data_IF_743097117911
#
_entry.id   IF_743097117911
#
_cell.length_a   1.000
_cell.length_b   1.000
_cell.length_c   1.000
_cell.angle_alpha   90.00
_cell.angle_beta   90.00
_cell.angle_gamma   90.00
#
_symmetry.space_group_name_H-M   'P 1'
#
loop_
_entity.id
_entity.type
_entity.pdbx_description
1 polymer ?
#
# COMPACT_ATOMS: atom_id res chain seq x y z
N UNK A 1 -15.34 -15.16 58.82
CA UNK A 1 -15.59 -14.44 57.61
C UNK A 1 -16.76 -15.66 56.74
N UNK A 2 -17.91 -14.95 56.56
CA UNK A 2 -19.21 -15.85 55.52
C UNK A 2 -18.36 -15.65 54.02
N UNK A 3 -17.78 -16.07 52.87
CA UNK A 3 -17.79 -16.15 51.58
C UNK A 3 -19.19 -16.54 51.37
N UNK A 4 -19.76 -15.66 50.47
CA UNK A 4 -21.20 -15.56 49.77
C UNK A 4 -20.64 -16.47 49.01
N UNK A 5 -21.60 -17.33 48.38
CA UNK A 5 -21.02 -18.03 47.52
C UNK A 5 -21.66 -17.75 45.62
N UNK A 6 -22.83 -16.61 45.98
CA UNK A 6 -22.79 -15.98 45.04
C UNK A 6 -21.43 -14.51 44.26
N UNK A 7 -20.74 -14.20 45.17
CA UNK A 7 -19.34 -13.79 44.91
C UNK A 7 -18.62 -14.57 44.58
N UNK A 8 -18.02 -15.66 44.80
CA UNK A 8 -17.52 -16.78 44.16
C UNK A 8 -17.61 -17.51 42.63
N UNK A 9 -18.84 -17.42 42.73
CA UNK A 9 -19.66 -18.05 41.41
C UNK A 9 -19.29 -17.07 40.47
N UNK A 10 -19.21 -15.59 40.74
CA UNK A 10 -19.31 -14.49 39.44
C UNK A 10 -17.72 -13.95 39.31
N UNK A 11 -17.27 -14.45 40.57
CA UNK A 11 -15.13 -13.95 40.44
C UNK A 11 -14.75 -15.56 39.64
N UNK A 12 -15.87 -16.28 39.91
CA UNK A 12 -14.96 -17.43 38.78
C UNK A 12 -15.13 -17.58 37.68
N UNK A 13 -16.58 -17.25 36.97
CA UNK A 13 -17.11 -16.38 36.05
C UNK A 13 -15.97 -15.76 35.23
N UNK A 14 -15.63 -14.35 35.92
CA UNK A 14 -14.84 -13.25 35.32
C UNK A 14 -13.53 -13.90 35.29
N UNK A 15 -12.78 -14.66 35.70
CA UNK A 15 -12.03 -15.56 35.65
C UNK A 15 -11.80 -16.19 34.22
N UNK A 16 -12.32 -17.25 34.51
CA UNK A 16 -13.24 -17.83 33.18
C UNK A 16 -13.21 -17.05 32.10
N UNK A 17 -13.68 -16.07 31.71
CA UNK A 17 -13.67 -14.88 30.56
C UNK A 17 -12.59 -14.34 30.57
N UNK A 18 -11.83 -14.02 31.38
CA UNK A 18 -10.68 -13.07 31.23
C UNK A 18 -9.35 -14.10 30.58
N UNK A 19 -9.61 -15.86 31.23
CA UNK A 19 -8.75 -16.82 30.22
C UNK A 19 -9.17 -16.78 29.24
N UNK A 20 -10.20 -17.04 28.80
CA UNK A 20 -10.79 -17.38 27.31
C UNK A 20 -10.45 -15.85 26.36
N UNK A 21 -10.03 -14.86 26.79
CA UNK A 21 -9.75 -13.32 25.92
C UNK A 21 -8.04 -13.38 25.66
N UNK A 22 -7.57 -14.03 26.87
CA UNK A 22 -6.25 -14.02 27.10
C UNK A 22 -5.73 -15.21 25.98
N UNK A 23 -6.15 -16.54 25.73
CA UNK A 23 -5.96 -17.10 24.58
C UNK A 23 -6.27 -16.90 23.39
N UNK A 24 -6.94 -15.59 22.86
CA UNK A 24 -7.41 -15.11 21.65
C UNK A 24 -5.88 -14.59 21.20
N UNK A 25 -4.88 -14.20 21.78
CA UNK A 25 -4.08 -13.55 21.73
C UNK A 25 -2.66 -14.02 22.26
N UNK A 26 -2.56 -15.76 21.96
CA UNK A 26 -1.40 -16.33 21.72
C UNK A 26 -0.89 -16.13 20.14
N UNK A 27 0.09 -14.99 20.22
CA UNK A 27 0.62 -14.93 18.46
C UNK A 27 0.93 -16.30 18.32
N UNK A 28 0.77 -16.96 17.55
CA UNK A 28 0.45 -18.73 16.84
C UNK A 28 2.14 -18.83 16.74
N UNK A 29 3.04 -19.64 17.36
CA UNK A 29 4.17 -20.32 16.75
C UNK A 29 4.35 -20.17 15.82
N UNK A 30 5.41 -19.09 15.34
CA UNK A 30 5.93 -18.20 13.66
C UNK A 30 6.82 -19.94 13.37
N UNK A 31 5.91 -20.73 12.49
CA UNK A 31 6.46 -21.54 11.64
C UNK A 31 6.53 -21.10 10.12
N UNK A 32 8.23 -21.10 10.05
CA UNK A 32 8.70 -19.95 8.93
C UNK A 32 8.16 -21.03 7.67
N UNK A 33 7.45 -20.74 6.41
CA UNK A 33 7.23 -21.40 5.10
C UNK A 33 5.42 -21.20 5.18
N UNK A 34 4.38 -21.00 5.77
CA UNK A 34 3.09 -21.13 5.94
C UNK A 34 2.75 -19.86 5.16
N UNK A 35 3.17 -18.76 4.60
CA UNK A 35 3.14 -18.07 3.82
C UNK A 35 2.39 -18.32 2.45
N UNK A 36 0.91 -17.95 2.07
CA UNK A 36 0.12 -18.07 0.81
C UNK A 36 1.18 -17.91 -0.35
N UNK A 37 2.19 -17.26 -0.92
CA UNK A 37 2.92 -16.89 -1.52
C UNK A 37 4.61 -17.50 -1.16
N UNK A 38 4.97 -18.62 -1.29
CA UNK A 38 6.39 -18.72 -1.10
C UNK A 38 7.16 -18.65 -2.21
N UNK A 39 7.12 -18.32 -3.84
CA UNK A 39 7.28 -17.53 -4.23
C UNK A 39 6.83 -16.38 -4.93
N UNK A 40 7.81 -15.29 -5.29
CA UNK A 40 7.74 -14.15 -5.34
C UNK A 40 8.30 -13.18 -6.51
N UNK A 41 7.85 -12.68 -7.19
CA UNK A 41 8.71 -12.03 -8.79
C UNK A 41 8.34 -10.24 -8.21
N UNK A 42 9.86 -9.97 -8.76
CA UNK A 42 10.08 -8.56 -8.63
C UNK A 42 8.74 -7.38 -9.22
N UNK A 43 8.87 -8.40 -10.51
CA UNK A 43 7.81 -7.36 -10.91
C UNK A 43 6.93 -7.97 -12.31
N UNK A 44 5.96 -7.50 -13.37
CA UNK A 44 5.26 -7.83 -14.40
C UNK A 44 4.54 -7.36 -15.69
N UNK A 45 4.96 -7.38 -16.70
CA UNK A 45 4.20 -6.43 -17.44
C UNK A 45 3.18 -7.22 -18.14
N UNK A 46 2.25 -6.03 -18.25
CA UNK A 46 0.57 -6.65 -18.63
C UNK A 46 -0.40 -5.17 -17.92
N UNK A 47 -1.50 -5.65 -17.83
CA UNK A 47 -2.99 -4.63 -17.33
C UNK A 47 -3.22 -5.54 -16.12
N UNK A 48 -3.18 -5.15 -14.91
CA UNK A 48 -3.65 -5.44 -13.24
C UNK A 48 -5.60 -5.23 -13.40
N UNK A 49 -5.76 -6.78 -13.22
CA UNK A 49 -7.75 -6.56 -12.66
C UNK A 49 -7.68 -6.26 -11.71
N UNK A 50 -6.93 -6.75 -10.39
CA UNK A 50 -7.05 -6.97 -9.16
C UNK A 50 -5.96 -7.06 -8.33
N UNK A 51 -6.25 -6.10 -7.37
CA UNK A 51 -5.16 -6.42 -5.90
C UNK A 51 -5.44 -6.89 -5.10
N UNK A 52 -4.88 -8.09 -3.83
CA UNK A 52 -5.36 -8.76 -2.71
C UNK A 52 -4.18 -8.06 -2.05
N UNK A 53 -4.35 -7.85 -1.11
CA UNK A 53 -2.78 -7.67 -0.05
C UNK A 53 -3.44 -8.09 1.12
N UNK A 54 -2.82 -9.35 1.53
CA UNK A 54 -2.85 -9.72 2.89
C UNK A 54 -1.54 -9.05 4.03
N UNK A 55 -1.89 -8.39 5.11
CA UNK A 55 -0.99 -8.19 5.83
C UNK A 55 -0.58 -9.59 6.97
N UNK A 56 1.16 -8.98 7.60
CA UNK A 56 1.48 -10.06 8.73
C UNK A 56 0.27 -10.38 9.00
N UNK A 57 0.81 -11.74 9.95
CA UNK A 57 -0.22 -12.64 10.34
C UNK A 57 0.41 -13.09 11.18
N UNK A 58 0.29 -14.20 12.13
CA UNK A 58 1.06 -15.25 12.88
C UNK A 58 1.73 -16.19 12.17
N UNK A 59 0.86 -17.05 11.03
CA UNK A 59 1.50 -17.30 9.84
C UNK A 59 2.07 -16.79 9.33
N UNK A 60 2.49 -15.45 9.08
CA UNK A 60 3.26 -14.95 7.68
C UNK A 60 4.03 -13.65 7.97
N UNK A 61 5.34 -13.16 8.42
CA UNK A 61 5.35 -12.03 8.79
C UNK A 61 5.77 -11.14 7.42
N UNK A 62 5.71 -11.70 6.60
CA UNK A 62 5.67 -10.93 5.11
C UNK A 62 4.24 -10.50 4.69
N UNK A 63 3.66 -8.99 4.10
CA UNK A 63 2.84 -8.93 3.82
C UNK A 63 2.74 -9.30 2.43
N UNK A 64 1.67 -9.92 2.17
CA UNK A 64 1.50 -10.89 0.58
C UNK A 64 0.66 -9.92 0.06
N UNK A 65 0.68 -9.93 -1.24
CA UNK A 65 0.70 -8.85 -2.49
C UNK A 65 0.58 -9.88 -3.76
N UNK A 66 -0.57 -9.67 -3.78
CA UNK A 66 -1.31 -10.71 -5.13
C UNK A 66 -1.83 -10.06 -5.88
N UNK A 67 -1.50 -10.24 -7.37
CA UNK A 67 -1.90 -9.51 -8.13
C UNK A 67 -2.62 -10.52 -9.20
N UNK A 68 -4.03 -9.89 -9.95
CA UNK A 68 -4.62 -10.39 -10.65
C UNK A 68 -4.44 -9.77 -12.31
N UNK A 69 -4.20 -10.41 -13.08
CA UNK A 69 -3.87 -9.95 -14.32
C UNK A 69 -5.14 -9.85 -15.37
N UNK A 70 -5.38 -9.46 -16.26
CA UNK A 70 -6.77 -9.25 -16.30
C UNK A 70 -6.65 -10.89 -17.95
N UNK A 71 -6.19 -11.75 -17.83
CA UNK A 71 -6.14 -13.02 -17.92
C UNK A 71 -6.38 -14.02 -17.09
N UNK A 72 -6.78 -13.45 -15.80
CA UNK A 72 -7.13 -14.13 -14.45
C UNK A 72 -6.22 -14.97 -13.71
N UNK A 73 -4.79 -14.66 -14.79
CA UNK A 73 -3.59 -15.23 -13.55
C UNK A 73 -3.33 -14.59 -12.35
N UNK A 74 -2.84 -15.35 -11.24
CA UNK A 74 -2.97 -14.86 -9.99
C UNK A 74 -1.30 -14.68 -9.71
N UNK A 75 -0.61 -13.82 -9.49
CA UNK A 75 0.75 -13.80 -9.26
C UNK A 75 1.33 -13.31 -7.85
N UNK A 76 1.81 -13.92 -8.01
CA UNK A 76 2.76 -13.00 -5.90
C UNK A 76 3.98 -12.14 -6.56
N UNK A 77 3.67 -10.60 -5.71
CA UNK A 77 4.76 -10.07 -6.11
C UNK A 77 5.68 -9.58 -5.07
N UNK A 78 6.82 -9.64 -4.87
CA UNK A 78 7.82 -9.01 -4.12
C UNK A 78 7.45 -7.76 -3.15
N UNK A 79 7.12 -8.06 -2.07
CA UNK A 79 6.65 -6.47 -1.35
C UNK A 79 7.84 -5.58 -1.24
N UNK A 80 8.97 -6.53 -1.53
CA UNK A 80 10.07 -5.02 -1.14
C UNK A 80 10.24 -4.66 -2.62
N UNK A 81 9.96 -5.10 -3.78
CA UNK A 81 10.28 -4.55 -4.98
C UNK A 81 9.72 -3.13 -5.55
N UNK A 82 10.01 -2.43 -6.32
CA UNK A 82 9.37 -1.32 -6.59
C UNK A 82 8.22 -1.25 -7.39
N UNK A 83 7.33 -1.82 -7.69
CA UNK A 83 5.77 -2.35 -7.87
C UNK A 83 5.34 -3.12 -6.64
N UNK A 84 5.79 -3.56 -6.01
CA UNK A 84 5.23 -3.73 -4.53
C UNK A 84 5.23 -2.79 -4.07
N UNK A 85 6.40 -2.15 -3.36
CA UNK A 85 6.19 -1.16 -2.88
C UNK A 85 4.96 -0.01 -3.51
N UNK A 86 5.00 -0.01 -4.50
CA UNK A 86 3.98 1.23 -5.09
C UNK A 86 2.57 0.93 -4.82
N UNK A 87 2.10 -0.56 -4.72
CA UNK A 87 0.68 -1.09 -4.67
C UNK A 87 0.50 -1.12 -3.36
N UNK A 88 1.48 -1.57 -2.46
CA UNK A 88 0.98 -1.62 -0.90
C UNK A 88 0.76 -0.15 -0.39
N UNK A 89 1.88 1.05 -0.81
CA UNK A 89 1.78 2.54 -0.45
C UNK A 89 0.08 3.21 -1.20
N UNK A 90 -0.37 2.61 -2.23
CA UNK A 90 -2.05 3.26 -2.73
C UNK A 90 -2.72 2.58 -2.02
N UNK A 91 -2.84 1.38 -1.67
CA UNK A 91 -3.84 0.09 -0.85
C UNK A 91 -3.95 0.55 0.24
N UNK A 92 -2.90 1.10 0.96
CA UNK A 92 -2.83 1.15 2.75
C UNK A 92 -3.61 2.84 2.20
N UNK A 93 -3.01 3.38 1.51
CA UNK A 93 -3.75 5.22 1.78
C UNK A 93 -5.41 5.19 0.64
N UNK A 94 -5.95 4.06 0.12
CA UNK A 94 -7.22 3.98 -0.61
C UNK A 94 -7.95 2.98 0.62
N UNK A 95 -7.64 2.31 1.50
CA UNK A 95 -8.21 1.74 2.70
C UNK A 95 -8.34 2.64 4.06
N UNK A 96 -7.32 2.93 4.35
CA UNK A 96 -7.64 4.53 5.13
C UNK A 96 -8.86 5.06 5.19
N UNK A 97 -8.87 5.99 3.63
CA UNK A 97 -9.74 6.64 3.39
C UNK A 97 -11.08 5.97 2.65
N UNK A 98 -11.06 4.71 2.81
CA UNK A 98 -12.79 3.88 2.99
C UNK A 98 -12.69 3.99 1.06
N UNK A 99 -11.74 3.95 0.08
CA UNK A 99 -11.56 4.51 -1.07
C UNK A 99 -11.53 3.30 -2.55
N UNK A 100 -12.14 3.26 -3.67
CA UNK A 100 -11.71 2.21 -3.93
C UNK A 100 -10.09 1.97 -4.36
N UNK A 101 -9.67 0.43 -4.51
CA UNK A 101 -8.63 0.07 -5.01
C UNK A 101 -8.31 0.04 -6.36
N UNK A 102 -9.09 -0.23 -6.71
CA UNK A 102 -8.82 -0.26 -8.82
C UNK A 102 -7.94 0.86 -9.52
N UNK A 103 -8.16 2.39 -9.04
CA UNK A 103 -7.03 3.59 -9.72
C UNK A 103 -5.55 2.77 -9.09
N UNK A 104 -5.21 1.88 -8.22
CA UNK A 104 -3.76 1.79 -7.90
C UNK A 104 -3.31 0.82 -8.70
N UNK A 105 -3.97 0.15 -9.82
CA UNK A 105 -4.00 -0.54 -10.83
C UNK A 105 -3.21 0.03 -11.67
N UNK A 106 -3.54 0.89 -12.11
CA UNK A 106 -3.88 1.92 -13.15
C UNK A 106 -1.96 2.29 -13.40
N UNK A 107 -1.63 2.07 -14.63
CA UNK A 107 -0.08 2.18 -14.72
C UNK A 107 0.00 4.11 -14.64
N UNK A 108 0.70 4.66 -13.86
CA UNK A 108 0.89 6.10 -13.77
C UNK A 108 2.22 6.10 -14.83
N UNK A 109 1.18 6.66 -16.09
CA UNK A 109 1.72 7.14 -16.66
C UNK A 109 2.43 8.44 -16.52
N UNK A 110 4.23 8.59 -15.92
CA UNK A 110 4.61 9.46 -16.30
C UNK A 110 4.59 10.57 -17.59
N UNK A 111 3.58 11.44 -16.45
CA UNK A 111 3.14 12.71 -17.52
C UNK A 111 4.05 14.10 -17.45
N UNK A 112 5.36 13.95 -18.68
CA UNK A 112 6.51 14.24 -18.73
C UNK A 112 6.08 16.10 -18.27
N UNK A 113 6.17 15.99 -17.32
CA UNK A 113 5.73 18.07 -16.65
C UNK A 113 6.71 18.55 -16.67
N UNK A 114 7.39 18.03 -17.90
CA UNK A 114 8.85 19.30 -18.37
C UNK A 114 8.98 20.23 -19.36
N UNK A 115 7.79 19.67 -20.63
CA UNK A 115 7.62 20.20 -21.72
C UNK A 115 7.30 21.67 -21.17
N UNK A 116 6.39 22.12 -20.57
CA UNK A 116 5.54 23.45 -20.15
C UNK A 116 6.38 24.88 -19.57
N UNK A 117 7.87 24.05 -18.69
CA UNK A 117 8.58 24.77 -17.87
C UNK A 117 9.64 25.30 -19.12
N UNK A 118 10.48 24.56 -20.16
CA UNK A 118 11.24 24.95 -20.96
C UNK A 118 10.70 25.80 -22.03
N UNK A 119 9.35 25.75 -22.63
CA UNK A 119 8.25 26.49 -23.45
C UNK A 119 8.50 27.97 -23.25
N UNK A 120 7.97 28.42 -21.65
CA UNK A 120 7.88 29.43 -20.90
C UNK A 120 9.49 30.09 -20.93
N UNK A 121 10.43 29.33 -20.86
CA UNK A 121 11.76 29.65 -20.56
C UNK A 121 12.44 30.33 -22.09
N UNK A 122 12.16 29.79 -22.99
CA UNK A 122 12.30 29.83 -24.41
C UNK A 122 11.84 31.17 -24.81
N UNK A 123 10.39 31.62 -24.79
CA UNK A 123 9.28 32.89 -25.14
C UNK A 123 10.08 34.02 -23.98
N UNK A 124 10.64 33.32 -22.94
CA UNK A 124 11.15 35.00 -22.40
C UNK A 124 12.54 35.37 -22.62
N UNK A 125 13.60 34.43 -23.50
CA UNK A 125 14.89 34.81 -24.14
C UNK A 125 14.20 36.11 -25.22
N UNK A 126 13.26 35.56 -25.85
CA UNK A 126 12.84 35.96 -27.07
C UNK A 126 12.07 37.46 -26.78
N UNK A 127 11.26 37.60 -25.93
CA UNK A 127 11.76 39.07 -25.70
C UNK A 127 12.03 40.02 -25.13
N UNK A 128 13.06 39.85 -24.74
CA UNK A 128 14.55 40.82 -24.06
C UNK A 128 15.45 41.09 -25.12
N UNK A 129 15.18 40.56 -26.83
CA UNK A 129 16.06 40.97 -27.56
C UNK A 129 15.38 42.13 -28.90
N UNK A 130 14.51 42.34 -28.54
CA UNK A 130 13.69 43.61 -29.56
C UNK A 130 13.32 44.93 -28.75
N UNK A 131 13.72 45.28 -27.35
CA UNK A 131 13.68 46.22 -27.05
C UNK A 131 15.20 46.69 -26.81
N UNK A 132 16.04 46.73 -27.91
CA UNK A 132 17.12 47.64 -27.60
C UNK A 132 17.77 47.96 -29.06
N UNK A 133 16.89 48.93 -30.01
CA UNK A 133 17.06 49.77 -31.48
C UNK A 133 15.87 50.61 -31.67
N UNK A 134 15.87 51.36 -30.68
CA UNK A 134 15.25 52.84 -31.18
C UNK A 134 15.84 53.96 -30.13
N UNK A 135 17.22 54.38 -29.82
CA UNK A 135 17.88 55.27 -29.44
C UNK A 135 18.62 56.08 -30.92
N UNK A 136 17.74 57.32 -31.18
CA UNK A 136 19.09 58.00 -32.07
C UNK A 136 19.53 57.62 -33.36
N UNK A 137 19.25 58.80 -34.00
CA UNK A 137 19.72 59.99 -34.98
C UNK A 137 18.98 60.43 -35.81
N UNK A 138 19.14 62.00 -35.36
CA UNK A 138 19.66 62.68 -36.08
C UNK A 138 17.99 63.81 -37.24
#
# INVERSE_FOLDING_TARGET
MKLNPQLICQLALLSLLCLLKAVRETDGVYVPGRCLCPERINGIRGQLKDLTILPKSASCNTITVIVTLMNDNRVCLNPEAPLGKQLIRCWNRAQNLGRDVKPCLKRRRRVRKGGRRQQRRRQRRQGLGTKTSSSGSQ
#
